data_IF_820948187794
#
_entry.id   IF_820948187794
#
_cell.length_a   1.000
_cell.length_b   1.000
_cell.length_c   1.000
_cell.angle_alpha   90.00
_cell.angle_beta   90.00
_cell.angle_gamma   90.00
#
_symmetry.space_group_name_H-M   'P 1'
#
loop_
_entity.id
_entity.type
_entity.pdbx_description
1 polymer ?
#
# COMPACT_ATOMS: atom_id res chain seq x y z
N UNK A 1 -24.47 -28.77 -4.11
CA UNK A 1 -23.62 -29.06 -3.58
C UNK A 1 -22.42 -27.65 -3.49
N UNK A 2 -22.72 -26.57 -2.15
CA UNK A 2 -21.99 -25.44 -1.99
C UNK A 2 -20.47 -25.95 -1.10
N UNK A 3 -19.72 -25.96 -1.94
CA UNK A 3 -18.30 -26.16 -1.77
C UNK A 3 -17.84 -24.99 -1.12
N UNK A 4 -18.31 -24.59 0.43
CA UNK A 4 -17.83 -23.21 0.99
C UNK A 4 -16.31 -23.39 0.98
N UNK A 5 -15.40 -22.34 0.51
CA UNK A 5 -14.07 -22.64 0.11
C UNK A 5 -13.35 -22.10 1.78
N UNK A 6 -12.65 -22.79 2.23
CA UNK A 6 -12.22 -22.32 3.90
C UNK A 6 -11.86 -20.71 3.78
N UNK A 7 -12.89 -19.45 3.75
CA UNK A 7 -12.34 -18.65 4.27
C UNK A 7 -10.83 -18.73 5.15
N UNK A 8 -9.85 -18.75 4.78
CA UNK A 8 -8.13 -18.47 5.04
C UNK A 8 -7.78 -17.32 5.66
N UNK A 9 -8.30 -16.95 7.21
CA UNK A 9 -7.74 -15.53 7.06
C UNK A 9 -6.44 -15.48 7.59
N UNK A 10 -6.05 -14.49 6.45
CA UNK A 10 -4.58 -14.28 6.64
C UNK A 10 -4.06 -14.30 8.17
N UNK A 11 -2.61 -14.95 8.27
CA UNK A 11 -2.10 -15.60 9.56
C UNK A 11 -0.71 -14.40 9.46
N UNK A 12 -0.50 -13.80 8.40
CA UNK A 12 0.30 -12.70 8.80
C UNK A 12 0.00 -11.48 8.06
N UNK A 13 0.61 -10.15 8.25
CA UNK A 13 0.51 -8.81 7.77
C UNK A 13 1.10 -8.98 6.46
N UNK A 14 1.91 -10.01 5.81
CA UNK A 14 2.65 -9.77 4.54
C UNK A 14 1.12 -10.62 3.89
N UNK A 15 0.70 -11.93 4.19
CA UNK A 15 -0.76 -12.25 3.13
C UNK A 15 -1.75 -11.34 3.35
N UNK A 16 -1.82 -10.48 4.40
CA UNK A 16 -3.34 -9.50 4.31
C UNK A 16 -3.01 -8.42 3.08
N UNK A 17 -1.45 -8.17 2.65
CA UNK A 17 -1.44 -7.22 1.92
C UNK A 17 -1.05 -8.28 0.33
N UNK A 18 -0.83 -9.38 0.62
CA UNK A 18 -0.77 -10.36 -0.67
C UNK A 18 -2.22 -10.33 -1.26
N UNK A 19 -3.07 -10.43 -0.23
CA UNK A 19 -4.14 -10.62 -0.39
C UNK A 19 -5.24 -9.17 -1.20
N UNK A 20 -4.79 -8.42 -0.64
CA UNK A 20 -5.13 -7.16 -1.02
C UNK A 20 -4.95 -6.49 -2.50
N UNK A 21 -3.00 -7.60 -2.47
CA UNK A 21 -2.37 -6.74 -3.88
C UNK A 21 -3.34 -7.37 -5.03
N UNK A 22 -3.19 -9.02 -4.99
CA UNK A 22 -4.16 -10.06 -5.49
C UNK A 22 -5.69 -9.58 -5.87
N UNK A 23 -6.12 -8.74 -4.70
CA UNK A 23 -7.63 -8.23 -5.14
C UNK A 23 -7.72 -7.33 -6.09
N UNK A 24 -6.93 -6.27 -5.69
CA UNK A 24 -6.71 -5.08 -6.41
C UNK A 24 -5.61 -4.32 -7.17
N UNK A 25 -4.66 -5.06 -7.29
CA UNK A 25 -3.84 -4.82 -8.39
C UNK A 25 -3.60 -6.19 -9.22
N UNK A 26 -4.37 -6.80 -10.19
CA UNK A 26 -3.91 -7.85 -11.26
C UNK A 26 -3.65 -7.93 -11.86
N UNK A 27 -2.33 -6.96 -12.09
CA UNK A 27 -0.94 -6.91 -12.96
C UNK A 27 -0.25 -7.95 -13.17
N UNK A 28 0.07 -8.74 -11.88
CA UNK A 28 0.61 -10.12 -11.73
C UNK A 28 0.19 -10.60 -10.23
N UNK A 29 -0.26 -11.91 -10.39
CA UNK A 29 -0.10 -12.66 -9.25
C UNK A 29 1.20 -12.33 -8.03
N UNK A 30 0.59 -12.27 -7.11
CA UNK A 30 1.70 -11.61 -5.98
C UNK A 30 1.60 -12.84 -4.80
N UNK A 31 2.86 -12.88 -4.74
CA UNK A 31 3.52 -13.87 -3.22
C UNK A 31 4.12 -13.26 -2.41
N UNK A 32 4.43 -13.76 -1.06
CA UNK A 32 5.06 -13.14 -0.03
C UNK A 32 6.76 -13.08 -0.17
N UNK A 33 6.76 -13.45 -1.08
CA UNK A 33 7.88 -13.40 -1.42
C UNK A 33 8.85 -11.96 -2.15
N UNK A 34 7.39 -11.00 -2.49
CA UNK A 34 7.74 -10.05 -3.22
C UNK A 34 7.35 -8.88 -1.84
N UNK A 35 7.12 -9.28 -1.22
CA UNK A 35 7.58 -8.38 0.31
C UNK A 35 8.15 -8.38 0.75
N UNK A 36 9.34 -7.62 1.61
CA UNK A 36 10.36 -7.87 2.19
C UNK A 36 9.86 -7.60 3.68
N UNK A 37 8.96 -6.38 3.96
CA UNK A 37 8.39 -6.29 5.15
C UNK A 37 6.95 -5.90 5.06
N UNK A 38 6.38 -6.26 6.00
CA UNK A 38 5.00 -5.47 6.07
C UNK A 38 4.64 -4.91 7.79
N UNK A 39 4.61 -3.61 8.20
CA UNK A 39 4.55 -2.87 9.68
C UNK A 39 3.24 -2.02 9.68
N UNK A 40 2.32 -1.98 11.12
CA UNK A 40 2.17 -0.55 10.79
C UNK A 40 2.78 0.38 11.65
N UNK A 41 2.10 1.51 11.68
CA UNK A 41 3.16 3.01 12.17
C UNK A 41 2.20 3.13 13.20
N UNK A 42 2.66 3.53 14.23
CA UNK A 42 1.98 4.37 15.17
C UNK A 42 2.04 3.30 16.54
N UNK A 43 1.01 3.84 17.72
CA UNK A 43 0.86 3.17 18.88
C UNK A 43 -0.21 1.95 18.53
N UNK A 44 -0.25 1.21 19.19
CA UNK A 44 -1.57 -0.21 19.27
C UNK A 44 -3.00 0.95 20.00
N UNK A 45 -2.63 2.18 20.61
CA UNK A 45 -4.21 2.33 21.60
C UNK A 45 -4.61 3.35 20.82
N UNK A 46 -4.17 3.62 19.23
CA UNK A 46 -4.38 4.85 18.56
C UNK A 46 -5.96 4.27 18.28
N UNK A 47 -7.21 4.94 18.07
CA UNK A 47 -8.74 4.88 18.02
C UNK A 47 -8.55 4.76 16.43
N UNK A 48 -7.66 5.40 15.86
CA UNK A 48 -7.84 5.42 14.44
C UNK A 48 -6.92 4.52 13.75
N UNK A 49 -7.34 4.32 12.85
CA UNK A 49 -6.77 2.63 11.40
C UNK A 49 -5.96 3.32 10.87
N UNK A 50 -4.58 2.19 11.40
CA UNK A 50 -3.06 2.57 11.49
C UNK A 50 -2.68 2.31 10.35
N UNK A 51 -1.44 3.68 9.61
CA UNK A 51 -1.24 3.34 8.23
C UNK A 51 -0.54 1.98 8.16
N UNK A 52 0.01 1.34 7.53
CA UNK A 52 0.28 -0.40 6.70
C UNK A 52 2.07 0.17 6.27
N UNK A 53 2.81 0.08 6.39
CA UNK A 53 4.42 0.35 5.75
C UNK A 53 4.59 -0.96 5.12
N UNK A 54 4.62 -0.93 3.90
CA UNK A 54 4.84 -1.86 3.02
C UNK A 54 6.50 -1.79 2.06
N UNK A 55 7.90 -2.76 2.48
CA UNK A 55 8.29 -2.55 1.94
C UNK A 55 8.64 -3.81 0.41
N UNK A 56 8.64 -3.40 -1.01
CA UNK A 56 8.49 -4.59 -1.77
C UNK A 56 9.98 -4.88 -2.09
N UNK A 57 10.34 -6.26 -2.72
CA UNK A 57 11.04 -6.29 -3.34
C UNK A 57 11.67 -6.10 -4.00
N UNK A 58 11.37 -5.50 -5.03
CA UNK A 58 11.43 -4.70 -6.69
C UNK A 58 10.91 -3.32 -6.28
N UNK A 59 11.53 -2.33 -6.45
CA UNK A 59 11.00 -0.87 -7.04
C UNK A 59 10.18 -0.88 -7.81
N UNK A 60 10.31 -1.48 -8.96
CA UNK A 60 9.07 -1.62 -9.87
C UNK A 60 7.77 -1.71 -9.57
N UNK A 61 7.76 -2.77 -8.74
CA UNK A 61 6.25 -3.44 -8.08
C UNK A 61 5.91 -2.35 -7.04
N UNK A 62 6.42 -1.66 -6.65
CA UNK A 62 6.14 -0.12 -5.93
C UNK A 62 5.86 0.86 -6.65
N UNK A 63 5.82 1.27 -8.11
CA UNK A 63 5.34 2.22 -8.61
C UNK A 63 3.92 1.70 -9.50
N UNK A 64 4.07 0.19 -9.33
CA UNK A 64 3.01 -0.25 -10.00
C UNK A 64 1.26 -0.51 -9.33
N UNK A 65 1.83 -0.16 -7.77
CA UNK A 65 0.73 -0.11 -7.06
C UNK A 65 0.69 1.32 -7.11
N UNK A 66 1.55 2.53 -6.54
CA UNK A 66 1.42 4.05 -6.97
C UNK A 66 0.69 4.32 -7.89
N UNK A 67 0.19 3.41 -9.33
CA UNK A 67 0.43 3.54 -10.39
C UNK A 67 -1.52 3.35 -10.40
N UNK A 68 -1.93 2.70 -9.59
CA UNK A 68 -3.33 2.11 -8.92
C UNK A 68 -3.96 3.63 -8.22
N UNK A 69 -3.01 4.55 -7.57
CA UNK A 69 -3.97 5.48 -6.32
C UNK A 69 -5.47 5.24 -6.64
N UNK A 70 -5.37 6.06 -7.73
CA UNK A 70 -6.80 6.84 -8.04
C UNK A 70 -8.16 5.76 -7.86
N UNK A 71 -7.74 4.37 -8.61
CA UNK A 71 -8.74 3.30 -8.48
C UNK A 71 -8.42 3.40 -7.05
N UNK A 72 -8.07 2.58 -6.38
CA UNK A 72 -7.76 2.08 -4.82
C UNK A 72 -8.31 3.36 -4.07
N UNK A 73 -8.41 4.99 -4.31
CA UNK A 73 -9.21 5.72 -3.82
C UNK A 73 -10.37 5.84 -4.31
N UNK A 74 -11.21 5.34 -5.11
CA UNK A 74 -12.59 4.55 -5.19
C UNK A 74 -12.74 3.83 -4.21
N UNK A 75 -12.42 3.11 -3.54
CA UNK A 75 -12.71 1.64 -2.70
C UNK A 75 -12.12 2.49 -1.10
N UNK A 76 -11.82 4.02 -1.27
CA UNK A 76 -11.60 4.52 0.30
C UNK A 76 -10.28 4.44 0.73
N UNK A 77 -9.22 3.41 -0.56
CA UNK A 77 -7.82 2.89 -0.07
C UNK A 77 -7.09 3.97 -0.57
N UNK A 78 -5.90 5.05 0.69
CA UNK A 78 -5.00 5.70 0.05
C UNK A 78 -4.07 4.95 0.27
N UNK A 79 -3.18 5.25 -1.36
CA UNK A 79 -1.48 4.69 -1.37
C UNK A 79 -0.91 5.80 -1.50
N UNK A 80 0.41 6.04 -1.07
CA UNK A 80 1.10 7.23 -1.15
C UNK A 80 2.66 6.67 -0.57
N UNK A 81 3.40 7.27 -1.34
CA UNK A 81 5.26 6.72 -1.26
C UNK A 81 5.60 6.89 0.00
N UNK A 82 6.15 5.95 0.69
CA UNK A 82 6.89 6.79 2.29
C UNK A 82 8.02 7.65 1.62
N UNK A 83 8.01 8.87 1.59
CA UNK A 83 8.97 10.19 1.67
C UNK A 83 9.58 10.57 3.40
N UNK A 84 10.76 10.69 2.67
CA UNK A 84 11.61 11.31 4.10
C UNK A 84 10.69 12.78 4.42
N UNK A 85 10.65 13.55 5.53
CA UNK A 85 10.61 14.70 6.05
C UNK A 85 10.72 16.19 5.01
N UNK A 86 12.09 15.84 4.50
CA UNK A 86 13.29 16.48 3.73
C UNK A 86 12.64 16.60 2.46
N UNK A 87 12.20 15.65 1.73
CA UNK A 87 11.73 15.01 0.35
C UNK A 87 10.24 15.62 0.24
N UNK A 88 9.33 15.31 1.41
CA UNK A 88 8.25 15.84 1.14
C UNK A 88 7.73 17.32 1.28
N UNK A 89 9.16 17.90 1.85
CA UNK A 89 9.07 19.44 2.05
C UNK A 89 9.76 20.39 0.53
N UNK A 90 10.41 19.18 0.15
CA UNK A 90 11.09 20.19 -1.14
C UNK A 90 9.96 19.37 -2.50
N UNK A 91 8.95 18.29 -1.68
CA UNK A 91 7.96 18.07 -3.40
C UNK A 91 7.08 19.33 -3.01
N UNK A 92 6.48 19.63 -1.52
CA UNK A 92 5.67 20.99 -1.74
C UNK A 92 6.58 22.30 -2.09
N UNK A 93 7.49 22.66 -1.63
CA UNK A 93 7.57 23.98 -2.22
C UNK A 93 8.15 23.74 -3.96
N UNK A 94 8.30 22.95 -4.26
CA UNK A 94 8.24 22.60 -5.81
C UNK A 94 6.82 22.59 -6.58
N UNK A 95 5.65 21.82 -5.91
CA UNK A 95 4.29 22.21 -6.23
C UNK A 95 3.84 23.54 -6.28
N UNK A 96 4.09 24.29 -5.19
CA UNK A 96 3.98 25.94 -4.82
C UNK A 96 4.78 26.69 -6.15
N UNK A 97 5.60 26.34 -6.32
CA UNK A 97 6.46 27.13 -6.79
C UNK A 97 6.15 27.28 -8.75
N UNK A 98 5.64 25.76 -9.00
CA UNK A 98 5.07 24.72 -9.87
C UNK A 98 3.59 25.40 -10.28
N UNK A 99 2.52 26.06 -9.60
CA UNK A 99 1.35 26.15 -9.53
C UNK A 99 1.19 28.22 -9.70
N UNK A 100 2.27 28.38 -10.35
CA UNK A 100 2.60 29.98 -10.76
C UNK A 100 2.53 30.09 -12.42
N UNK A 101 1.88 29.24 -13.19
CA UNK A 101 1.49 29.57 -14.35
C UNK A 101 0.09 29.36 -14.76
#
# INVERSE_FOLDING_TARGET
MISQKPERRPRTRKDTIVTFLNDHVPKRKWCERDIVRAHRIGGKHSSTNRPLIVRFMHHNDEFRVLGMRETLKKIDISVANDLAATQRCELRELKEKGKRR
#
